data_IF_818187740552
#
_entry.id   IF_818187740552
#
_cell.length_a   1.000
_cell.length_b   1.000
_cell.length_c   1.000
_cell.angle_alpha   90.00
_cell.angle_beta   90.00
_cell.angle_gamma   90.00
#
_symmetry.space_group_name_H-M   'P 1'
#
loop_
_entity.id
_entity.type
_entity.pdbx_description
1 polymer ?
2 non-polymer ?
3 non-polymer ?
4 water ?
#
# COMPACT_ATOMS: atom_id res chain seq x y z
N UNK A 4 20.07 -10.60 21.56
CA UNK A 4 19.80 -10.40 20.08
C UNK A 4 19.10 -9.05 19.87
N UNK A 5 19.73 -8.08 19.15
CA UNK A 5 19.21 -6.73 19.04
C UNK A 5 17.89 -6.73 18.25
N UNK A 6 17.00 -5.78 18.56
CA UNK A 6 15.78 -5.59 17.74
C UNK A 6 16.15 -4.85 16.47
N UNK A 7 15.55 -5.19 15.32
CA UNK A 7 15.94 -4.53 14.08
C UNK A 7 15.43 -3.11 13.98
N UNK A 8 16.17 -2.30 13.24
CA UNK A 8 15.85 -0.89 12.90
C UNK A 8 15.23 -0.84 11.50
N UNK A 9 15.43 -1.90 10.71
CA UNK A 9 14.94 -2.01 9.33
C UNK A 9 14.74 -3.48 8.97
N UNK A 10 13.71 -3.75 8.17
CA UNK A 10 13.40 -5.11 7.66
C UNK A 10 13.25 -4.99 6.15
N UNK A 11 13.29 -6.12 5.49
CA UNK A 11 12.93 -6.16 4.06
C UNK A 11 11.65 -6.95 3.91
N UNK A 12 10.86 -6.43 2.98
CA UNK A 12 9.49 -6.93 2.70
C UNK A 12 9.44 -7.27 1.22
N UNK A 13 9.02 -8.48 0.91
CA UNK A 13 8.67 -8.94 -0.45
C UNK A 13 7.17 -8.80 -0.66
N UNK A 14 6.78 -8.19 -1.76
CA UNK A 14 5.39 -8.09 -2.20
C UNK A 14 5.29 -8.81 -3.53
N UNK A 15 4.41 -9.78 -3.65
CA UNK A 15 4.15 -10.39 -4.96
C UNK A 15 2.70 -10.27 -5.33
N UNK A 16 2.41 -10.06 -6.60
CA UNK A 16 1.04 -10.09 -7.13
C UNK A 16 1.03 -10.94 -8.39
N UNK A 17 0.10 -11.87 -8.45
CA UNK A 17 -0.03 -12.75 -9.61
C UNK A 17 -1.45 -13.11 -9.86
N UNK A 18 -1.96 -12.76 -11.02
CA UNK A 18 -3.25 -13.27 -11.50
C UNK A 18 -2.95 -14.59 -12.21
N UNK A 19 -3.37 -15.67 -11.60
CA UNK A 19 -2.99 -17.05 -11.97
C UNK A 19 -3.87 -17.54 -13.13
N UNK A 20 -4.88 -16.81 -13.54
CA UNK A 20 -5.71 -17.21 -14.68
C UNK A 20 -6.40 -18.55 -14.48
N UNK A 21 -6.72 -18.88 -13.23
CA UNK A 21 -7.49 -20.09 -12.85
C UNK A 21 -6.75 -21.35 -13.34
N UNK A 22 -5.42 -21.30 -13.38
CA UNK A 22 -4.58 -22.46 -13.75
C UNK A 22 -3.64 -22.74 -12.61
N UNK A 23 -3.30 -24.02 -12.34
CA UNK A 23 -2.30 -24.28 -11.34
C UNK A 23 -0.94 -23.75 -11.79
N UNK A 24 -0.07 -23.45 -10.83
CA UNK A 24 1.24 -22.94 -11.17
C UNK A 24 2.15 -24.03 -11.72
N UNK A 25 3.25 -23.64 -12.35
CA UNK A 25 4.25 -24.63 -12.73
C UNK A 25 5.00 -25.14 -11.48
N UNK A 26 5.86 -26.14 -11.70
CA UNK A 26 6.54 -26.81 -10.55
C UNK A 26 7.54 -25.87 -9.86
N UNK A 27 8.13 -24.93 -10.60
CA UNK A 27 9.14 -24.02 -10.04
C UNK A 27 8.68 -22.57 -10.22
N UNK A 28 8.61 -21.84 -9.12
CA UNK A 28 8.18 -20.41 -9.15
C UNK A 28 9.21 -19.59 -8.34
N UNK A 29 10.38 -20.15 -8.05
CA UNK A 29 11.44 -19.47 -7.28
C UNK A 29 11.88 -18.11 -7.86
N UNK A 30 11.84 -17.93 -9.19
CA UNK A 30 12.26 -16.67 -9.85
C UNK A 30 11.42 -15.50 -9.32
N UNK A 31 10.17 -15.77 -8.97
CA UNK A 31 9.27 -14.71 -8.44
C UNK A 31 9.84 -14.19 -7.12
N UNK A 32 10.14 -15.10 -6.20
CA UNK A 32 10.59 -14.72 -4.85
C UNK A 32 12.03 -14.19 -4.85
N UNK A 33 12.78 -14.50 -5.87
CA UNK A 33 14.15 -13.99 -6.06
C UNK A 33 14.16 -12.66 -6.80
N UNK A 34 13.03 -12.12 -7.24
CA UNK A 34 13.01 -10.85 -7.98
C UNK A 34 13.90 -10.94 -9.24
N UNK A 35 13.73 -12.02 -10.02
CA UNK A 35 14.48 -12.29 -11.28
C UNK A 35 13.52 -12.16 -12.47
N UNK A 36 14.00 -11.53 -13.55
CA UNK A 36 13.25 -11.46 -14.81
C UNK A 36 13.54 -10.14 -15.43
N UNK A 37 12.48 -9.36 -15.67
CA UNK A 37 12.57 -8.02 -16.29
C UNK A 37 12.37 -6.95 -15.23
N UNK A 38 12.84 -5.74 -15.52
CA UNK A 38 12.62 -4.58 -14.69
C UNK A 38 13.77 -4.32 -13.78
N UNK A 39 13.46 -3.86 -12.57
CA UNK A 39 14.45 -3.56 -11.51
C UNK A 39 14.59 -4.84 -10.66
N UNK A 40 15.63 -5.63 -10.95
CA UNK A 40 15.80 -6.98 -10.41
C UNK A 40 16.84 -6.99 -9.30
N UNK A 41 16.77 -8.05 -8.53
CA UNK A 41 17.60 -8.23 -7.34
C UNK A 41 18.95 -8.87 -7.72
N UNK A 42 20.02 -8.41 -7.10
CA UNK A 42 21.38 -8.92 -7.37
C UNK A 42 21.48 -10.41 -6.97
N UNK A 43 22.15 -11.18 -7.82
CA UNK A 43 22.38 -12.63 -7.55
C UNK A 43 23.02 -12.86 -6.17
N UNK A 44 23.86 -11.93 -5.74
CA UNK A 44 24.62 -12.10 -4.46
C UNK A 44 23.66 -12.12 -3.25
N UNK A 45 22.40 -11.72 -3.43
CA UNK A 45 21.40 -11.68 -2.34
C UNK A 45 20.54 -12.94 -2.35
N UNK A 46 20.68 -13.86 -3.29
CA UNK A 46 19.67 -14.91 -3.47
C UNK A 46 19.43 -15.74 -2.21
N UNK A 47 20.45 -15.94 -1.37
CA UNK A 47 20.23 -16.79 -0.18
C UNK A 47 19.72 -15.98 1.00
N UNK A 48 19.68 -14.66 0.90
CA UNK A 48 19.33 -13.79 2.04
C UNK A 48 17.79 -13.74 2.06
N UNK A 49 17.14 -14.25 3.11
CA UNK A 49 15.70 -14.21 3.16
C UNK A 49 15.22 -12.78 3.41
N UNK A 50 14.08 -12.43 2.81
CA UNK A 50 13.33 -11.26 3.24
C UNK A 50 12.74 -11.58 4.61
N UNK A 51 12.49 -10.55 5.39
CA UNK A 51 11.89 -10.69 6.74
C UNK A 51 10.44 -11.15 6.63
N UNK A 52 9.70 -10.59 5.68
CA UNK A 52 8.24 -10.80 5.51
C UNK A 52 7.99 -10.97 4.00
N UNK A 53 7.26 -12.01 3.60
CA UNK A 53 6.78 -12.22 2.23
C UNK A 53 5.27 -12.10 2.21
N UNK A 54 4.75 -11.21 1.38
CA UNK A 54 3.31 -10.99 1.24
C UNK A 54 2.97 -11.33 -0.18
N UNK A 55 2.09 -12.33 -0.36
CA UNK A 55 1.80 -12.95 -1.68
C UNK A 55 0.32 -12.77 -2.01
N UNK A 56 0.02 -11.90 -2.98
CA UNK A 56 -1.35 -11.64 -3.43
C UNK A 56 -1.59 -12.40 -4.70
N UNK A 57 -2.63 -13.18 -4.77
CA UNK A 57 -3.07 -13.83 -6.01
C UNK A 57 -4.49 -13.40 -6.35
N UNK A 58 -4.78 -13.51 -7.62
CA UNK A 58 -6.12 -13.30 -8.19
C UNK A 58 -6.40 -14.47 -9.15
N UNK A 59 -7.65 -14.82 -9.33
CA UNK A 59 -8.02 -15.98 -10.18
C UNK A 59 -7.22 -17.19 -9.69
N UNK A 60 -7.09 -17.35 -8.38
CA UNK A 60 -6.31 -18.42 -7.74
C UNK A 60 -7.20 -19.66 -7.63
N UNK A 61 -6.84 -20.77 -8.34
CA UNK A 61 -7.66 -22.00 -8.34
C UNK A 61 -7.34 -22.98 -7.21
N UNK A 62 -6.33 -22.71 -6.41
CA UNK A 62 -5.81 -23.64 -5.39
C UNK A 62 -6.57 -23.46 -4.09
N UNK A 63 -6.55 -24.50 -3.26
CA UNK A 63 -6.98 -24.35 -1.87
C UNK A 63 -5.88 -23.56 -1.12
N UNK A 64 -6.22 -23.03 0.04
CA UNK A 64 -5.24 -22.38 0.92
C UNK A 64 -4.13 -23.36 1.27
N UNK A 65 -4.49 -24.61 1.58
CA UNK A 65 -3.49 -25.65 1.92
C UNK A 65 -2.53 -25.82 0.75
N UNK A 66 -3.08 -26.01 -0.45
CA UNK A 66 -2.27 -26.32 -1.63
C UNK A 66 -1.31 -25.17 -1.87
N UNK A 67 -1.76 -23.93 -1.78
CA UNK A 67 -0.87 -22.80 -2.11
C UNK A 67 0.17 -22.61 -1.01
N UNK A 68 -0.22 -22.72 0.26
CA UNK A 68 0.73 -22.58 1.38
C UNK A 68 1.87 -23.61 1.24
N UNK A 69 1.53 -24.85 0.89
CA UNK A 69 2.49 -25.94 0.60
C UNK A 69 3.53 -25.42 -0.39
N UNK A 70 3.05 -24.93 -1.54
CA UNK A 70 3.92 -24.48 -2.64
C UNK A 70 4.77 -23.31 -2.20
N UNK A 71 4.17 -22.34 -1.52
CA UNK A 71 4.92 -21.16 -1.12
C UNK A 71 6.01 -21.53 -0.12
N UNK A 72 5.64 -22.25 0.93
CA UNK A 72 6.66 -22.59 1.96
C UNK A 72 7.82 -23.41 1.37
N UNK A 73 7.50 -24.39 0.52
CA UNK A 73 8.49 -25.23 -0.20
C UNK A 73 9.45 -24.31 -0.96
N UNK A 74 8.90 -23.41 -1.78
CA UNK A 74 9.67 -22.51 -2.66
C UNK A 74 10.64 -21.67 -1.82
N UNK A 75 10.18 -21.10 -0.70
CA UNK A 75 11.04 -20.27 0.15
C UNK A 75 12.09 -21.16 0.81
N UNK A 76 11.71 -22.34 1.27
CA UNK A 76 12.70 -23.24 1.92
C UNK A 76 13.77 -23.62 0.92
N UNK A 77 13.41 -23.93 -0.32
CA UNK A 77 14.38 -24.26 -1.37
C UNK A 77 15.35 -23.10 -1.58
N UNK A 78 14.86 -21.85 -1.59
CA UNK A 78 15.72 -20.66 -1.86
C UNK A 78 16.65 -20.41 -0.68
N UNK A 79 16.12 -20.43 0.52
CA UNK A 79 16.75 -19.80 1.69
C UNK A 79 17.20 -20.80 2.77
N UNK A 80 16.68 -22.04 2.70
CA UNK A 80 16.84 -23.12 3.71
C UNK A 80 15.99 -22.84 4.95
N UNK A 81 15.25 -21.72 4.97
CA UNK A 81 14.44 -21.28 6.16
C UNK A 81 13.01 -21.78 6.00
N UNK A 82 12.47 -22.33 7.07
CA UNK A 82 11.06 -22.72 7.16
C UNK A 82 10.26 -21.52 7.70
N UNK A 83 9.51 -20.87 6.82
CA UNK A 83 8.78 -19.63 7.18
C UNK A 83 7.53 -19.99 7.98
N UNK A 84 7.15 -19.09 8.85
CA UNK A 84 5.91 -19.20 9.66
C UNK A 84 4.80 -18.48 8.93
N UNK A 85 3.60 -19.03 8.98
CA UNK A 85 2.41 -18.41 8.39
C UNK A 85 1.84 -17.39 9.37
N UNK A 86 1.86 -16.11 9.04
CA UNK A 86 1.29 -15.02 9.84
C UNK A 86 -0.20 -14.97 9.62
N UNK A 87 -0.64 -15.01 8.37
CA UNK A 87 -2.05 -14.86 8.04
C UNK A 87 -2.30 -15.36 6.63
N UNK A 88 -3.51 -15.82 6.41
CA UNK A 88 -4.00 -16.15 5.04
C UNK A 88 -5.48 -15.79 4.99
N UNK A 89 -5.89 -15.11 3.95
CA UNK A 89 -7.30 -14.73 3.79
C UNK A 89 -7.68 -14.77 2.32
N UNK A 90 -8.83 -15.36 2.02
CA UNK A 90 -9.32 -15.55 0.65
C UNK A 90 -10.75 -15.03 0.53
N UNK A 91 -11.00 -14.24 -0.51
CA UNK A 91 -12.36 -13.85 -0.93
C UNK A 91 -12.51 -14.38 -2.34
N UNK A 92 -13.40 -15.32 -2.53
CA UNK A 92 -13.61 -15.94 -3.84
C UNK A 92 -12.29 -16.51 -4.32
N UNK A 93 -11.71 -15.96 -5.36
CA UNK A 93 -10.40 -16.43 -5.91
C UNK A 93 -9.31 -15.38 -5.73
N UNK A 94 -9.50 -14.44 -4.80
CA UNK A 94 -8.55 -13.38 -4.42
C UNK A 94 -7.95 -13.74 -3.07
N UNK A 95 -6.65 -13.83 -2.97
CA UNK A 95 -6.02 -14.37 -1.75
C UNK A 95 -4.80 -13.55 -1.34
N UNK A 96 -4.59 -13.46 -0.06
CA UNK A 96 -3.35 -12.91 0.49
C UNK A 96 -2.76 -13.89 1.49
N UNK A 97 -1.45 -14.11 1.39
CA UNK A 97 -0.65 -14.93 2.32
C UNK A 97 0.47 -14.06 2.89
N UNK A 98 0.66 -14.07 4.20
CA UNK A 98 1.80 -13.38 4.84
C UNK A 98 2.63 -14.44 5.55
N UNK A 99 3.89 -14.53 5.17
CA UNK A 99 4.88 -15.43 5.77
C UNK A 99 6.00 -14.60 6.37
N UNK A 100 6.56 -15.04 7.49
CA UNK A 100 7.67 -14.33 8.14
C UNK A 100 8.73 -15.28 8.64
N UNK A 101 9.97 -14.80 8.74
CA UNK A 101 11.06 -15.55 9.39
C UNK A 101 10.57 -16.05 10.75
N UNK A 102 10.98 -17.26 11.18
CA UNK A 102 10.60 -17.73 12.51
C UNK A 102 11.04 -16.85 13.68
N UNK A 103 12.15 -16.15 13.54
CA UNK A 103 12.69 -15.25 14.59
C UNK A 103 11.74 -14.08 14.81
N UNK A 104 10.81 -13.81 13.89
CA UNK A 104 9.87 -12.67 14.00
C UNK A 104 8.58 -13.05 14.71
N UNK A 105 8.40 -14.33 15.04
CA UNK A 105 7.08 -14.81 15.49
C UNK A 105 6.61 -14.03 16.73
N UNK A 106 7.54 -13.71 17.64
CA UNK A 106 7.24 -13.00 18.92
C UNK A 106 7.45 -11.49 18.74
N UNK A 107 7.64 -11.02 17.50
CA UNK A 107 7.68 -9.57 17.17
C UNK A 107 6.35 -9.16 16.53
N UNK A 108 5.58 -10.11 16.08
CA UNK A 108 4.36 -9.88 15.28
C UNK A 108 3.16 -10.07 16.19
N UNK A 109 2.25 -9.11 16.20
CA UNK A 109 1.03 -9.19 17.02
C UNK A 109 -0.10 -8.42 16.35
N UNK A 110 -1.30 -8.43 16.94
CA UNK A 110 -2.46 -7.65 16.48
C UNK A 110 -2.71 -7.97 15.00
N UNK A 111 -2.76 -9.25 14.66
CA UNK A 111 -2.98 -9.65 13.25
C UNK A 111 -4.45 -9.48 12.95
N UNK A 112 -4.77 -8.73 11.89
CA UNK A 112 -6.15 -8.52 11.39
C UNK A 112 -6.25 -8.95 9.93
N UNK A 113 -7.42 -9.43 9.53
CA UNK A 113 -7.73 -9.76 8.13
C UNK A 113 -9.09 -9.19 7.83
N UNK A 114 -9.33 -8.83 6.57
CA UNK A 114 -10.67 -8.42 6.15
C UNK A 114 -10.77 -8.51 4.64
N UNK A 115 -11.97 -8.36 4.10
CA UNK A 115 -12.17 -8.31 2.65
C UNK A 115 -13.25 -7.28 2.36
N UNK A 116 -13.26 -6.81 1.14
CA UNK A 116 -14.33 -5.96 0.63
C UNK A 116 -14.75 -6.52 -0.71
N UNK A 117 -16.04 -6.68 -0.91
CA UNK A 117 -16.66 -7.04 -2.19
C UNK A 117 -17.09 -5.80 -2.92
N UNK A 118 -16.61 -5.58 -4.16
CA UNK A 118 -16.98 -4.33 -4.86
C UNK A 118 -18.22 -4.55 -5.73
N UNK A 119 -18.81 -3.45 -6.22
CA UNK A 119 -19.91 -3.55 -7.21
C UNK A 119 -21.27 -3.77 -6.54
N UNK A 120 -22.31 -3.92 -7.37
CA UNK A 120 -23.74 -4.10 -6.93
C UNK A 120 -24.38 -5.04 -7.96
N UNK A 121 -25.11 -6.06 -7.50
CA UNK A 121 -25.95 -6.99 -8.32
C UNK A 121 -25.08 -7.66 -9.41
N UNK A 122 -25.23 -7.26 -10.68
CA UNK A 122 -24.41 -7.66 -11.88
C UNK A 122 -22.91 -7.73 -11.54
N UNK A 123 -22.40 -6.67 -10.90
CA UNK A 123 -20.96 -6.36 -10.70
C UNK A 123 -20.49 -6.86 -9.32
N UNK A 124 -21.38 -7.39 -8.47
CA UNK A 124 -20.98 -8.07 -7.20
C UNK A 124 -20.87 -9.58 -7.46
N UNK A 125 -19.70 -10.15 -7.19
CA UNK A 125 -19.57 -11.62 -7.13
C UNK A 125 -18.18 -12.10 -7.47
N UNK A 126 -17.32 -11.26 -8.04
CA UNK A 126 -15.93 -11.77 -8.14
C UNK A 126 -14.80 -10.80 -7.89
N UNK A 127 -15.06 -9.49 -7.92
CA UNK A 127 -14.03 -8.42 -7.74
C UNK A 127 -14.06 -7.93 -6.29
N UNK A 128 -12.94 -7.41 -5.81
CA UNK A 128 -12.83 -6.86 -4.48
C UNK A 128 -11.44 -6.95 -3.98
N UNK A 129 -11.27 -7.03 -2.68
CA UNK A 129 -9.94 -6.97 -2.09
C UNK A 129 -9.90 -7.78 -0.82
N UNK A 130 -8.72 -8.28 -0.50
CA UNK A 130 -8.41 -8.87 0.81
C UNK A 130 -7.28 -8.07 1.42
N UNK A 131 -7.17 -8.09 2.74
CA UNK A 131 -6.09 -7.40 3.42
C UNK A 131 -5.68 -8.04 4.70
N UNK A 132 -4.48 -7.70 5.11
CA UNK A 132 -3.87 -8.16 6.36
C UNK A 132 -3.21 -6.95 6.99
N UNK A 133 -3.32 -6.82 8.29
CA UNK A 133 -2.47 -5.89 9.06
C UNK A 133 -1.91 -6.55 10.30
N UNK A 134 -0.81 -6.01 10.78
CA UNK A 134 -0.27 -6.45 12.07
C UNK A 134 0.72 -5.40 12.55
N UNK A 135 1.12 -5.54 13.81
CA UNK A 135 2.23 -4.78 14.39
C UNK A 135 3.49 -5.62 14.26
N UNK A 136 4.57 -5.01 13.86
CA UNK A 136 5.91 -5.60 13.91
C UNK A 136 6.66 -4.73 14.92
N UNK A 137 6.87 -5.24 16.12
CA UNK A 137 7.39 -4.39 17.24
C UNK A 137 6.57 -3.09 17.27
N UNK A 138 7.20 -1.92 17.17
CA UNK A 138 6.48 -0.64 17.35
C UNK A 138 5.86 -0.12 16.05
N UNK A 139 5.93 -0.90 14.97
CA UNK A 139 5.59 -0.43 13.62
C UNK A 139 4.35 -1.15 13.10
N UNK A 140 3.36 -0.40 12.59
CA UNK A 140 2.13 -0.99 12.04
C UNK A 140 2.30 -1.17 10.53
N UNK A 141 1.90 -2.32 10.04
CA UNK A 141 2.06 -2.72 8.63
C UNK A 141 0.70 -3.14 8.09
N UNK A 142 0.30 -2.61 6.95
CA UNK A 142 -0.95 -3.00 6.27
C UNK A 142 -0.68 -3.45 4.86
N UNK A 143 -1.46 -4.41 4.35
CA UNK A 143 -1.25 -5.02 3.03
C UNK A 143 -2.60 -5.24 2.40
N UNK A 144 -2.78 -4.76 1.18
CA UNK A 144 -4.06 -4.88 0.46
C UNK A 144 -3.77 -5.53 -0.88
N UNK A 145 -4.47 -6.61 -1.18
CA UNK A 145 -4.47 -7.25 -2.51
C UNK A 145 -5.84 -7.06 -3.13
N UNK A 146 -5.95 -6.28 -4.19
CA UNK A 146 -7.22 -5.97 -4.84
C UNK A 146 -7.22 -6.51 -6.26
N UNK A 147 -8.35 -7.00 -6.70
CA UNK A 147 -8.66 -7.38 -8.09
C UNK A 147 -9.76 -6.43 -8.53
N UNK A 148 -9.41 -5.40 -9.27
CA UNK A 148 -10.38 -4.35 -9.64
C UNK A 148 -11.06 -4.71 -10.97
N UNK A 149 -12.09 -3.94 -11.30
CA UNK A 149 -12.92 -4.17 -12.49
C UNK A 149 -12.03 -4.22 -13.72
N UNK A 150 -12.33 -5.15 -14.65
CA UNK A 150 -11.57 -5.30 -15.90
C UNK A 150 -12.17 -4.43 -17.02
N UNK A 151 -11.41 -4.30 -18.09
CA UNK A 151 -11.88 -3.68 -19.34
C UNK A 151 -11.29 -2.32 -19.52
N UNK A 152 -10.78 -2.05 -20.72
CA UNK A 152 -10.15 -0.77 -21.02
C UNK A 152 -11.05 0.46 -20.79
N UNK A 153 -12.37 0.26 -20.92
CA UNK A 153 -13.37 1.35 -20.90
C UNK A 153 -13.77 1.71 -19.45
N UNK A 154 -13.32 0.94 -18.47
CA UNK A 154 -13.87 1.02 -17.08
C UNK A 154 -12.87 1.60 -16.08
N UNK A 155 -12.05 2.57 -16.47
CA UNK A 155 -11.10 3.18 -15.48
C UNK A 155 -11.90 3.85 -14.34
N UNK A 156 -13.01 4.53 -14.64
CA UNK A 156 -13.78 5.21 -13.57
C UNK A 156 -14.29 4.18 -12.55
N UNK A 157 -14.75 3.01 -13.03
CA UNK A 157 -15.24 1.90 -12.15
C UNK A 157 -14.08 1.44 -11.26
N UNK A 158 -12.88 1.29 -11.83
CA UNK A 158 -11.72 0.89 -11.02
C UNK A 158 -11.51 1.94 -9.91
N UNK A 159 -11.60 3.21 -10.26
CA UNK A 159 -11.36 4.30 -9.27
C UNK A 159 -12.41 4.19 -8.15
N UNK A 160 -13.63 3.89 -8.53
CA UNK A 160 -14.72 3.71 -7.55
C UNK A 160 -14.41 2.49 -6.68
N UNK A 161 -13.93 1.42 -7.32
CA UNK A 161 -13.59 0.19 -6.56
C UNK A 161 -12.54 0.54 -5.50
N UNK A 162 -11.50 1.27 -5.90
CA UNK A 162 -10.43 1.75 -4.97
C UNK A 162 -11.04 2.49 -3.78
N UNK A 163 -11.96 3.42 -4.04
CA UNK A 163 -12.52 4.24 -2.93
C UNK A 163 -13.37 3.34 -2.02
N UNK A 164 -14.15 2.42 -2.58
CA UNK A 164 -14.90 1.48 -1.70
C UNK A 164 -13.94 0.63 -0.84
N UNK A 165 -12.87 0.13 -1.41
CA UNK A 165 -11.94 -0.71 -0.64
C UNK A 165 -11.32 0.12 0.49
N UNK A 166 -10.86 1.30 0.13
CA UNK A 166 -10.21 2.29 1.03
C UNK A 166 -11.15 2.57 2.21
N UNK A 167 -12.44 2.76 1.92
CA UNK A 167 -13.44 3.12 2.95
C UNK A 167 -13.79 1.95 3.85
N UNK A 168 -13.93 0.76 3.31
CA UNK A 168 -14.68 -0.32 4.01
C UNK A 168 -13.79 -1.43 4.50
N UNK A 169 -12.51 -1.47 4.07
CA UNK A 169 -11.64 -2.52 4.57
C UNK A 169 -11.28 -2.19 6.02
N UNK A 170 -11.59 -3.08 6.94
CA UNK A 170 -11.46 -2.83 8.40
C UNK A 170 -10.19 -3.50 8.91
N UNK A 171 -9.07 -2.81 8.81
CA UNK A 171 -7.78 -3.33 9.29
C UNK A 171 -7.22 -2.35 10.32
N UNK A 172 -6.21 -2.80 11.06
CA UNK A 172 -5.48 -1.95 12.01
C UNK A 172 -6.29 -1.60 13.21
N UNK A 173 -5.90 -0.52 13.89
CA UNK A 173 -6.40 -0.20 15.24
C UNK A 173 -7.80 0.43 15.14
N UNK A 174 -8.81 -0.34 15.58
CA UNK A 174 -10.22 0.15 15.50
C UNK A 174 -10.40 1.42 16.32
N UNK A 175 -9.58 1.79 17.30
CA UNK A 175 -9.68 3.06 18.07
C UNK A 175 -9.37 4.25 17.17
N UNK A 176 -8.75 4.02 15.99
CA UNK A 176 -8.45 5.11 15.04
C UNK A 176 -9.68 5.38 14.19
N UNK A 177 -10.80 5.65 14.86
CA UNK A 177 -12.12 5.57 14.21
C UNK A 177 -12.29 6.61 13.12
N UNK A 178 -11.69 7.82 13.14
CA UNK A 178 -11.84 8.72 12.00
C UNK A 178 -11.03 8.33 10.76
N UNK A 179 -10.16 7.35 10.90
CA UNK A 179 -9.11 7.13 9.89
C UNK A 179 -9.41 5.86 9.10
N UNK A 180 -9.26 5.96 7.79
CA UNK A 180 -9.32 4.80 6.90
C UNK A 180 -7.95 4.13 6.80
N UNK A 181 -7.86 3.04 6.02
CA UNK A 181 -6.56 2.32 5.96
C UNK A 181 -5.44 3.22 5.42
N UNK A 182 -5.73 4.29 4.67
CA UNK A 182 -4.64 5.12 4.12
C UNK A 182 -3.98 5.94 5.22
N UNK A 183 -4.46 5.91 6.46
CA UNK A 183 -3.80 6.60 7.58
C UNK A 183 -3.48 5.69 8.76
N UNK A 184 -3.90 4.42 8.75
CA UNK A 184 -3.74 3.57 9.97
C UNK A 184 -2.35 2.95 10.14
N UNK A 185 -1.49 2.96 9.12
CA UNK A 185 -0.25 2.16 9.14
C UNK A 185 0.98 3.00 8.88
N UNK A 186 2.05 2.68 9.59
CA UNK A 186 3.38 3.23 9.31
C UNK A 186 3.69 3.02 7.82
N UNK A 187 3.46 1.79 7.36
CA UNK A 187 3.68 1.41 5.95
C UNK A 187 2.44 0.67 5.45
N UNK A 188 1.86 1.13 4.35
CA UNK A 188 0.73 0.45 3.67
C UNK A 188 1.18 0.08 2.26
N UNK A 189 1.05 -1.19 1.92
CA UNK A 189 1.35 -1.72 0.57
C UNK A 189 0.04 -2.12 -0.07
N UNK A 190 -0.25 -1.57 -1.25
CA UNK A 190 -1.47 -1.90 -1.98
C UNK A 190 -1.07 -2.42 -3.35
N UNK A 191 -1.49 -3.62 -3.69
CA UNK A 191 -1.04 -4.32 -4.88
C UNK A 191 -2.21 -5.13 -5.41
N UNK A 192 -2.00 -5.73 -6.58
CA UNK A 192 -2.98 -6.63 -7.15
C UNK A 192 -3.09 -6.50 -8.65
N UNK A 193 -4.12 -7.15 -9.19
CA UNK A 193 -4.58 -6.93 -10.58
C UNK A 193 -5.48 -5.72 -10.55
N UNK A 194 -4.84 -4.55 -10.62
CA UNK A 194 -5.57 -3.28 -10.58
C UNK A 194 -6.27 -3.04 -11.91
N UNK A 195 -5.83 -3.72 -12.99
CA UNK A 195 -6.59 -3.78 -14.24
C UNK A 195 -6.63 -2.48 -15.05
N UNK A 196 -5.79 -1.53 -14.69
CA UNK A 196 -5.62 -0.34 -15.55
C UNK A 196 -4.87 -0.70 -16.82
N UNK A 197 -5.26 -0.08 -17.93
CA UNK A 197 -4.79 -0.47 -19.26
C UNK A 197 -4.03 0.67 -19.92
N UNK A 198 -3.32 0.32 -20.97
CA UNK A 198 -2.66 1.29 -21.87
C UNK A 198 -3.72 1.75 -22.85
N UNK A 199 -4.14 3.01 -22.74
CA UNK A 199 -5.27 3.60 -23.50
C UNK A 199 -4.73 4.15 -24.83
N UNK A 200 -4.55 3.26 -25.80
CA UNK A 200 -4.14 3.61 -27.17
C UNK A 200 -5.20 2.96 -28.04
N UNK A 201 -5.39 3.42 -29.30
CA UNK A 201 -6.41 2.83 -30.15
C UNK A 201 -6.11 1.36 -30.42
N UNK A 202 -7.16 0.54 -30.57
CA UNK A 202 -7.05 -0.94 -30.70
C UNK A 202 -6.31 -1.30 -32.00
N UNK A 203 -6.38 -0.42 -33.01
CA UNK A 203 -5.71 -0.64 -34.32
C UNK A 203 -4.22 -0.28 -34.24
N UNK A 204 -3.74 0.22 -33.10
CA UNK A 204 -2.28 0.33 -32.81
C UNK A 204 -1.73 -0.92 -32.10
N UNK A 205 -2.47 -2.00 -31.98
CA UNK A 205 -2.02 -3.19 -31.25
C UNK A 205 -0.66 -3.66 -31.74
N UNK A 206 -0.44 -3.78 -33.05
CA UNK A 206 0.81 -4.38 -33.55
C UNK A 206 1.92 -3.38 -33.31
N UNK A 207 1.63 -2.07 -33.40
CA UNK A 207 2.64 -1.04 -33.09
C UNK A 207 3.06 -1.20 -31.63
N UNK A 208 2.10 -1.39 -30.74
CA UNK A 208 2.43 -1.53 -29.29
C UNK A 208 3.34 -2.74 -29.08
N UNK A 209 3.00 -3.86 -29.70
CA UNK A 209 3.80 -5.11 -29.65
C UNK A 209 5.23 -4.85 -30.10
N UNK A 210 5.41 -4.13 -31.20
CA UNK A 210 6.78 -3.87 -31.71
C UNK A 210 7.52 -2.94 -30.74
N UNK A 211 6.84 -1.97 -30.10
CA UNK A 211 7.49 -1.14 -29.06
C UNK A 211 7.98 -2.04 -27.91
N UNK A 212 7.14 -2.99 -27.48
CA UNK A 212 7.51 -3.90 -26.37
C UNK A 212 8.72 -4.72 -26.78
N UNK A 213 8.74 -5.25 -28.00
CA UNK A 213 9.91 -6.04 -28.48
C UNK A 213 11.21 -5.23 -28.49
N UNK A 214 11.13 -3.92 -28.66
CA UNK A 214 12.27 -2.98 -28.67
C UNK A 214 12.58 -2.52 -27.25
N UNK A 215 11.82 -2.98 -26.26
CA UNK A 215 11.96 -2.51 -24.86
C UNK A 215 11.83 -0.99 -24.76
N UNK A 216 10.95 -0.41 -25.56
CA UNK A 216 10.69 1.03 -25.60
C UNK A 216 9.33 1.24 -24.99
N UNK A 217 9.29 1.46 -23.69
CA UNK A 217 8.01 1.54 -22.93
C UNK A 217 7.52 2.97 -22.80
N UNK A 218 8.28 4.02 -23.15
CA UNK A 218 7.92 5.43 -22.82
C UNK A 218 6.57 5.82 -23.43
N UNK A 219 6.34 5.53 -24.71
CA UNK A 219 5.10 5.96 -25.39
C UNK A 219 3.93 5.10 -24.96
N UNK A 220 4.19 3.97 -24.29
CA UNK A 220 3.09 3.17 -23.72
C UNK A 220 2.76 3.66 -22.30
N UNK A 221 3.79 3.84 -21.44
CA UNK A 221 3.57 4.30 -20.05
C UNK A 221 2.88 5.68 -20.04
N UNK A 222 3.17 6.52 -21.02
CA UNK A 222 2.52 7.85 -21.09
C UNK A 222 1.01 7.72 -21.27
N UNK A 223 0.51 6.54 -21.65
CA UNK A 223 -0.94 6.28 -21.80
C UNK A 223 -1.46 5.29 -20.76
N UNK A 224 -0.64 4.86 -19.82
CA UNK A 224 -1.12 3.93 -18.76
C UNK A 224 -2.16 4.66 -17.94
N UNK A 225 -3.31 4.01 -17.78
CA UNK A 225 -4.42 4.68 -17.10
C UNK A 225 -4.14 4.90 -15.63
N UNK A 226 -3.42 4.02 -14.96
CA UNK A 226 -3.16 4.23 -13.53
C UNK A 226 -2.24 5.47 -13.40
N UNK A 227 -1.19 5.58 -14.19
CA UNK A 227 -0.29 6.75 -14.08
C UNK A 227 -1.08 8.03 -14.43
N UNK A 228 -1.92 8.01 -15.44
CA UNK A 228 -2.62 9.26 -15.83
C UNK A 228 -3.69 9.59 -14.78
N UNK A 229 -4.47 8.62 -14.31
CA UNK A 229 -5.48 8.87 -13.26
C UNK A 229 -4.82 9.39 -11.99
N UNK A 230 -3.66 8.84 -11.63
CA UNK A 230 -2.90 9.31 -10.44
C UNK A 230 -2.43 10.74 -10.67
N UNK A 231 -1.93 11.07 -11.87
CA UNK A 231 -1.45 12.44 -12.16
C UNK A 231 -2.61 13.43 -11.98
N UNK A 232 -3.83 13.02 -12.34
CA UNK A 232 -5.03 13.90 -12.25
C UNK A 232 -5.70 13.77 -10.88
N UNK A 233 -5.06 13.08 -9.92
CA UNK A 233 -5.56 12.99 -8.53
C UNK A 233 -6.94 12.33 -8.52
N UNK A 234 -7.17 11.34 -9.36
CA UNK A 234 -8.47 10.62 -9.40
C UNK A 234 -8.42 9.36 -8.54
N UNK A 235 -7.23 8.88 -8.16
CA UNK A 235 -7.07 7.56 -7.50
C UNK A 235 -5.68 7.52 -6.88
N UNK A 236 -5.52 6.73 -5.82
CA UNK A 236 -4.25 6.45 -5.17
C UNK A 236 -3.54 7.77 -4.82
N UNK A 237 -4.28 8.76 -4.36
CA UNK A 237 -3.66 10.03 -3.91
C UNK A 237 -2.68 9.71 -2.76
N UNK A 238 -1.48 10.27 -2.84
CA UNK A 238 -0.41 10.20 -1.84
C UNK A 238 0.19 8.81 -1.75
N UNK A 239 0.00 7.97 -2.76
CA UNK A 239 0.73 6.69 -2.89
C UNK A 239 1.90 6.86 -3.82
N UNK A 240 2.91 6.02 -3.65
CA UNK A 240 4.12 5.95 -4.49
C UNK A 240 4.08 4.68 -5.34
N UNK A 241 4.75 4.72 -6.50
CA UNK A 241 5.00 3.52 -7.31
C UNK A 241 6.39 3.70 -7.87
N UNK A 242 7.18 2.62 -7.86
CA UNK A 242 8.53 2.59 -8.48
C UNK A 242 8.34 2.72 -10.00
N UNK A 243 9.32 3.32 -10.70
CA UNK A 243 9.27 3.40 -12.16
C UNK A 243 9.17 2.01 -12.75
N UNK A 244 8.31 1.87 -13.75
CA UNK A 244 8.10 0.59 -14.45
C UNK A 244 9.13 0.44 -15.58
N UNK A 245 9.90 -0.62 -15.53
CA UNK A 245 11.01 -0.86 -16.51
C UNK A 245 10.89 -2.27 -17.07
N UNK A 246 9.74 -2.93 -16.91
CA UNK A 246 9.45 -4.30 -17.39
C UNK A 246 8.31 -4.21 -18.40
N UNK A 247 8.21 -5.19 -19.27
CA UNK A 247 7.15 -5.22 -20.30
C UNK A 247 5.78 -5.36 -19.66
N UNK A 248 4.72 -4.94 -20.35
CA UNK A 248 3.36 -5.22 -19.90
C UNK A 248 3.20 -6.68 -19.48
N UNK A 249 2.44 -6.91 -18.40
CA UNK A 249 2.35 -8.24 -17.79
C UNK A 249 1.08 -8.96 -18.20
N UNK A 250 0.31 -8.37 -19.10
CA UNK A 250 -0.98 -8.88 -19.59
C UNK A 250 -1.13 -8.38 -21.03
N UNK A 251 -1.79 -9.10 -21.95
CA UNK A 251 -2.34 -10.43 -21.84
C UNK A 251 -1.54 -11.38 -22.72
N UNK A 252 -0.94 -12.40 -22.12
CA UNK A 252 -0.05 -13.34 -22.86
C UNK A 252 -0.85 -14.57 -23.29
N UNK A 253 -0.45 -15.15 -24.40
CA UNK A 253 -0.76 -16.58 -24.67
C UNK A 253 -0.10 -17.43 -23.59
N UNK A 254 -0.81 -18.41 -23.04
CA UNK A 254 -0.22 -19.30 -22.01
C UNK A 254 0.86 -20.21 -22.60
N UNK A 255 1.81 -20.59 -21.76
CA UNK A 255 2.89 -21.60 -21.99
C UNK A 255 4.03 -21.01 -22.82
N UNK A 256 3.94 -19.75 -23.25
CA UNK A 256 5.11 -19.01 -23.78
C UNK A 256 5.11 -17.63 -23.14
N UNK A 257 6.12 -16.79 -23.37
CA UNK A 257 5.94 -15.32 -23.19
C UNK A 257 6.18 -14.61 -24.51
N UNK A 258 6.11 -15.34 -25.62
CA UNK A 258 6.54 -14.82 -26.94
C UNK A 258 5.40 -14.04 -27.61
N UNK A 259 4.18 -14.19 -27.10
CA UNK A 259 3.00 -13.65 -27.77
C UNK A 259 2.05 -12.99 -26.78
N UNK A 260 1.72 -11.77 -27.10
CA UNK A 260 0.55 -11.08 -26.54
C UNK A 260 -0.70 -11.47 -27.30
N UNK A 261 -1.75 -11.88 -26.57
CA UNK A 261 -3.07 -12.24 -27.13
C UNK A 261 -4.03 -11.12 -26.83
N UNK A 262 -4.18 -10.22 -27.78
CA UNK A 262 -4.95 -8.99 -27.58
C UNK A 262 -6.29 -8.94 -28.30
N UNK A 263 -6.48 -9.81 -29.31
CA UNK A 263 -7.65 -9.75 -30.23
C UNK A 263 -8.93 -10.09 -29.48
N UNK A 264 -10.06 -9.53 -29.92
CA UNK A 264 -11.37 -9.80 -29.29
C UNK A 264 -11.80 -11.23 -29.66
N UNK A 265 -12.36 -11.91 -28.68
CA UNK A 265 -12.76 -13.34 -28.77
C UNK A 265 -14.06 -13.52 -27.97
N UNK A 266 -14.86 -14.56 -28.26
CA UNK A 266 -16.04 -14.78 -27.41
C UNK A 266 -15.62 -14.87 -25.93
N UNK A 267 -14.50 -15.54 -25.64
CA UNK A 267 -13.96 -15.75 -24.27
C UNK A 267 -13.67 -14.41 -23.59
N UNK A 268 -13.44 -13.32 -24.34
CA UNK A 268 -13.17 -11.98 -23.74
C UNK A 268 -14.40 -11.11 -23.72
N UNK A 269 -15.59 -11.63 -24.02
CA UNK A 269 -16.76 -10.77 -24.20
C UNK A 269 -16.61 -9.87 -25.42
N UNK A 270 -15.86 -10.31 -26.44
CA UNK A 270 -15.57 -9.50 -27.64
C UNK A 270 -14.91 -8.18 -27.26
N UNK A 271 -14.01 -8.24 -26.27
CA UNK A 271 -13.19 -7.10 -25.82
C UNK A 271 -11.74 -7.29 -26.29
N UNK A 272 -11.10 -6.21 -26.71
CA UNK A 272 -9.66 -6.20 -26.95
C UNK A 272 -8.97 -6.09 -25.60
N UNK A 273 -7.85 -6.78 -25.51
CA UNK A 273 -6.96 -6.66 -24.33
C UNK A 273 -5.58 -6.25 -24.84
N UNK A 274 -5.42 -4.98 -25.15
CA UNK A 274 -4.10 -4.48 -25.57
C UNK A 274 -3.14 -4.70 -24.41
N UNK A 275 -1.85 -4.94 -24.71
CA UNK A 275 -0.84 -5.14 -23.68
C UNK A 275 -0.85 -4.01 -22.66
N UNK A 276 -0.92 -4.41 -21.40
CA UNK A 276 -1.13 -3.49 -20.27
C UNK A 276 -0.35 -3.90 -19.02
N UNK A 277 -0.10 -2.90 -18.19
CA UNK A 277 0.48 -3.14 -16.86
C UNK A 277 -0.67 -3.28 -15.85
N UNK A 278 -1.36 -4.41 -15.94
CA UNK A 278 -2.50 -4.67 -15.01
C UNK A 278 -2.03 -4.83 -13.56
N UNK A 279 -0.84 -5.33 -13.34
CA UNK A 279 -0.38 -5.98 -12.10
C UNK A 279 0.65 -5.09 -11.42
N UNK A 280 0.33 -4.52 -10.26
CA UNK A 280 1.04 -3.33 -9.75
C UNK A 280 1.25 -3.43 -8.26
N UNK A 281 2.24 -2.71 -7.79
CA UNK A 281 2.52 -2.55 -6.36
C UNK A 281 2.74 -1.09 -6.08
N UNK A 282 1.96 -0.56 -5.16
CA UNK A 282 2.08 0.82 -4.68
C UNK A 282 2.23 0.82 -3.16
N UNK A 283 2.71 1.92 -2.62
CA UNK A 283 2.81 2.01 -1.17
C UNK A 283 2.60 3.43 -0.67
N UNK A 284 2.32 3.52 0.60
CA UNK A 284 2.20 4.83 1.28
C UNK A 284 2.75 4.64 2.66
N UNK A 285 3.75 5.42 3.06
CA UNK A 285 4.34 5.34 4.39
C UNK A 285 4.17 6.71 5.05
N UNK A 286 4.16 6.72 6.36
CA UNK A 286 4.06 7.98 7.13
C UNK A 286 5.26 8.83 6.77
N UNK A 287 5.09 10.18 6.88
CA UNK A 287 6.15 11.10 6.55
C UNK A 287 7.45 10.82 7.29
N UNK A 288 8.57 10.89 6.57
CA UNK A 288 9.96 10.79 7.08
C UNK A 288 10.20 9.43 7.73
N UNK A 289 9.48 8.39 7.28
CA UNK A 289 9.87 7.02 7.66
C UNK A 289 10.65 6.44 6.48
N UNK A 290 11.74 5.76 6.76
CA UNK A 290 12.55 5.09 5.71
C UNK A 290 11.69 4.06 4.97
N UNK A 291 11.63 4.18 3.64
CA UNK A 291 11.05 3.12 2.78
C UNK A 291 11.73 3.28 1.43
N UNK A 292 12.37 2.25 0.99
CA UNK A 292 13.13 2.27 -0.30
C UNK A 292 12.77 1.02 -1.08
N UNK A 293 12.26 1.22 -2.30
CA UNK A 293 11.99 0.08 -3.22
C UNK A 293 13.32 -0.44 -3.74
N UNK A 294 13.58 -1.73 -3.51
CA UNK A 294 14.84 -2.40 -3.94
C UNK A 294 14.64 -3.14 -5.26
N UNK A 295 13.41 -3.52 -5.61
CA UNK A 295 13.13 -4.27 -6.86
C UNK A 295 11.68 -4.01 -7.25
N UNK A 296 11.44 -4.05 -8.55
CA UNK A 296 10.08 -3.92 -9.10
C UNK A 296 10.16 -4.46 -10.50
N UNK A 297 9.56 -5.63 -10.71
CA UNK A 297 9.75 -6.31 -11.99
C UNK A 297 8.79 -7.43 -12.22
N UNK A 298 8.96 -8.16 -13.30
CA UNK A 298 8.09 -9.31 -13.60
C UNK A 298 8.95 -10.50 -13.93
N UNK A 299 8.44 -11.71 -13.69
CA UNK A 299 9.18 -12.90 -14.08
C UNK A 299 8.96 -13.15 -15.57
N UNK A 300 9.90 -13.89 -16.14
CA UNK A 300 9.93 -14.28 -17.57
C UNK A 300 9.66 -15.76 -17.76
N UNK A 301 9.72 -16.58 -16.71
CA UNK A 301 9.80 -18.05 -16.80
C UNK A 301 8.59 -18.74 -16.18
N UNK A 302 7.53 -18.01 -15.78
CA UNK A 302 6.31 -18.57 -15.16
C UNK A 302 5.18 -18.24 -16.13
N UNK A 303 4.69 -19.25 -16.85
CA UNK A 303 3.88 -19.05 -18.09
C UNK A 303 2.54 -19.77 -18.05
N UNK A 304 2.07 -20.22 -16.88
CA UNK A 304 0.79 -20.96 -16.79
C UNK A 304 -0.40 -20.01 -16.96
N UNK A 305 -0.23 -18.73 -16.66
CA UNK A 305 -1.31 -17.75 -16.70
C UNK A 305 -1.16 -16.83 -17.90
N UNK A 306 -2.19 -16.10 -18.20
CA UNK A 306 -2.13 -15.02 -19.20
C UNK A 306 -1.58 -13.72 -18.58
N UNK A 307 -1.27 -13.73 -17.29
CA UNK A 307 -0.47 -12.69 -16.62
C UNK A 307 0.86 -13.25 -16.17
N UNK A 308 1.91 -12.42 -16.21
CA UNK A 308 3.17 -12.70 -15.51
C UNK A 308 3.11 -12.20 -14.08
N UNK A 309 3.68 -12.97 -13.13
CA UNK A 309 3.88 -12.49 -11.77
C UNK A 309 4.69 -11.18 -11.75
N UNK A 310 4.39 -10.35 -10.77
CA UNK A 310 5.10 -9.10 -10.48
C UNK A 310 5.64 -9.22 -9.06
N UNK A 311 6.86 -8.76 -8.86
CA UNK A 311 7.51 -8.69 -7.55
C UNK A 311 7.91 -7.26 -7.25
N UNK A 312 7.92 -6.90 -6.00
CA UNK A 312 8.52 -5.66 -5.50
C UNK A 312 9.11 -5.95 -4.14
N UNK A 313 10.27 -5.40 -3.86
CA UNK A 313 10.85 -5.54 -2.52
C UNK A 313 11.19 -4.18 -1.98
N UNK A 314 11.14 -4.08 -0.65
CA UNK A 314 11.32 -2.82 0.06
C UNK A 314 12.19 -3.03 1.30
N UNK A 315 13.00 -2.02 1.57
CA UNK A 315 13.68 -1.85 2.89
C UNK A 315 12.84 -0.83 3.69
N UNK A 316 12.28 -1.24 4.83
CA UNK A 316 11.28 -0.45 5.58
C UNK A 316 11.79 -0.21 7.00
N UNK A 317 11.79 1.04 7.43
CA UNK A 317 12.16 1.38 8.81
C UNK A 317 11.14 0.82 9.78
N UNK A 318 11.64 0.26 10.90
CA UNK A 318 10.83 -0.24 12.02
C UNK A 318 11.41 0.28 13.32
N UNK A 319 10.59 0.29 14.33
CA UNK A 319 10.94 0.80 15.67
C UNK A 319 10.71 -0.31 16.69
N UNK A 320 11.36 -0.19 17.84
CA UNK A 320 11.30 -1.16 18.96
C UNK A 320 9.97 -1.00 19.71
N UNK A 321 9.64 -1.98 20.54
CA UNK A 321 8.54 -1.90 21.53
C UNK A 321 9.10 -1.25 22.82
N UNK A 322 9.11 0.08 22.87
CA UNK A 322 9.77 0.90 23.91
C UNK A 322 9.10 0.76 25.29
N UNK A 323 9.94 0.52 26.32
CA UNK A 323 9.55 0.58 27.76
C UNK A 323 10.44 1.61 28.46
N UNK A 324 9.83 2.50 29.24
CA UNK A 324 10.56 3.37 30.20
C UNK A 324 10.07 3.08 31.62
N UNK A 325 10.71 3.73 32.57
CA UNK A 325 10.39 3.67 34.02
C UNK A 325 8.96 4.17 34.19
N UNK A 326 8.53 5.09 33.29
CA UNK A 326 7.22 5.80 33.30
C UNK A 326 6.29 5.08 32.33
N UNK A 327 6.10 5.60 31.10
CA UNK A 327 5.24 4.93 30.11
C UNK A 327 5.89 3.65 29.59
N UNK A 328 5.12 2.63 29.13
CA UNK A 328 3.64 2.62 29.21
C UNK A 328 2.96 2.50 30.59
N UNK A 329 1.80 3.13 30.73
CA UNK A 329 0.89 3.03 31.89
C UNK A 329 0.93 4.25 32.76
N UNK A 330 1.65 5.27 32.29
CA UNK A 330 1.57 6.65 32.80
C UNK A 330 2.16 7.58 31.74
N UNK A 331 2.09 8.89 31.97
CA UNK A 331 2.75 9.94 31.14
C UNK A 331 4.20 10.10 31.62
N UNK A 332 5.01 10.85 30.87
CA UNK A 332 6.39 11.22 31.24
C UNK A 332 6.49 12.74 31.15
N UNK A 333 6.21 13.43 32.25
CA UNK A 333 6.03 14.90 32.31
C UNK A 333 7.23 15.62 31.68
N UNK A 334 8.33 14.93 31.36
CA UNK A 334 9.48 15.59 30.67
C UNK A 334 9.19 15.74 29.17
N UNK A 335 8.06 15.21 28.70
CA UNK A 335 7.63 15.24 27.28
C UNK A 335 6.43 16.11 27.05
N UNK A 336 6.42 16.89 25.96
CA UNK A 336 5.19 17.62 25.55
C UNK A 336 5.23 17.96 24.06
N UNK A 337 4.04 18.02 23.48
CA UNK A 337 3.85 18.47 22.06
C UNK A 337 2.87 19.64 22.04
N UNK A 338 3.35 20.78 21.55
CA UNK A 338 2.52 22.01 21.43
C UNK A 338 2.36 22.35 19.95
N UNK A 339 1.12 22.68 19.57
CA UNK A 339 0.75 23.21 18.23
C UNK A 339 0.45 24.71 18.36
N UNK A 340 1.21 25.56 17.67
CA UNK A 340 1.08 27.04 17.65
C UNK A 340 0.49 27.47 16.31
N UNK A 341 -0.40 28.47 16.31
CA UNK A 341 -0.74 29.26 15.09
C UNK A 341 -1.24 28.26 14.02
N UNK A 342 -2.04 27.29 14.43
CA UNK A 342 -2.51 26.25 13.47
C UNK A 342 -3.81 26.70 12.80
N UNK A 343 -3.97 26.31 11.55
CA UNK A 343 -5.29 26.49 10.90
C UNK A 343 -5.48 25.40 9.83
N UNK A 344 -6.73 25.04 9.69
CA UNK A 344 -7.17 24.11 8.65
C UNK A 344 -7.83 24.94 7.56
N UNK A 345 -7.53 24.60 6.33
CA UNK A 345 -8.18 25.18 5.14
C UNK A 345 -9.02 24.05 4.55
N UNK A 346 -10.34 24.24 4.48
CA UNK A 346 -11.23 23.15 4.01
C UNK A 346 -11.94 23.54 2.72
N UNK A 347 -12.17 22.57 1.86
CA UNK A 347 -12.91 22.75 0.58
C UNK A 347 -14.44 22.74 0.78
N UNK A 348 -14.92 22.40 1.95
CA UNK A 348 -16.38 22.31 2.29
C UNK A 348 -17.13 23.64 2.13
N UNK A 349 -18.39 23.52 1.78
CA UNK A 349 -19.32 24.68 1.68
C UNK A 349 -20.06 24.86 3.02
N UNK A 350 -19.94 23.88 3.92
CA UNK A 350 -20.74 23.82 5.17
C UNK A 350 -20.26 24.92 6.14
N UNK A 351 -21.06 25.26 7.14
CA UNK A 351 -20.73 26.37 8.08
C UNK A 351 -20.84 25.93 9.56
N UNK A 352 -20.82 24.62 9.85
CA UNK A 352 -20.64 24.10 11.23
C UNK A 352 -19.35 24.66 11.84
N UNK A 353 -19.26 24.66 13.16
CA UNK A 353 -17.97 24.75 13.89
C UNK A 353 -17.25 23.40 13.72
N UNK A 354 -15.93 23.45 13.78
CA UNK A 354 -15.06 22.24 13.73
C UNK A 354 -14.18 22.17 14.95
N UNK A 355 -13.83 20.95 15.34
CA UNK A 355 -12.80 20.65 16.36
C UNK A 355 -11.82 19.65 15.78
N UNK A 356 -10.68 19.49 16.45
CA UNK A 356 -9.67 18.50 16.04
C UNK A 356 -9.70 17.30 16.98
N UNK A 357 -9.30 16.17 16.45
CA UNK A 357 -8.83 15.03 17.29
C UNK A 357 -7.40 14.69 16.92
N UNK A 358 -6.55 14.50 17.95
CA UNK A 358 -5.14 14.09 17.81
C UNK A 358 -5.04 12.64 18.27
N UNK A 359 -4.62 11.75 17.38
CA UNK A 359 -4.48 10.33 17.69
C UNK A 359 -3.05 9.88 17.51
N UNK A 360 -2.51 9.17 18.47
CA UNK A 360 -1.14 8.63 18.33
C UNK A 360 -0.89 7.58 19.38
N UNK A 361 -0.13 6.55 19.00
CA UNK A 361 0.37 5.50 19.92
C UNK A 361 1.21 6.11 21.04
N UNK A 362 1.76 7.31 20.84
CA UNK A 362 2.57 7.98 21.89
C UNK A 362 1.66 8.64 22.94
N UNK A 363 0.33 8.65 22.79
CA UNK A 363 -0.63 9.20 23.77
C UNK A 363 -1.40 8.07 24.44
N UNK A 364 -1.84 8.27 25.67
CA UNK A 364 -2.60 7.22 26.40
C UNK A 364 -3.94 7.04 25.69
N UNK A 365 -4.52 8.11 25.19
CA UNK A 365 -5.75 8.08 24.37
C UNK A 365 -5.83 9.37 23.55
N UNK A 366 -6.73 9.39 22.59
CA UNK A 366 -6.82 10.53 21.66
C UNK A 366 -7.27 11.78 22.42
N UNK A 367 -6.91 12.93 21.85
CA UNK A 367 -7.19 14.26 22.47
C UNK A 367 -8.09 15.06 21.55
N UNK A 368 -9.15 15.63 22.12
CA UNK A 368 -10.18 16.44 21.39
C UNK A 368 -9.99 17.91 21.75
N UNK A 369 -9.74 18.75 20.74
CA UNK A 369 -9.53 20.22 20.92
C UNK A 369 -10.88 20.89 21.17
N UNK A 370 -10.78 22.15 21.60
CA UNK A 370 -11.87 23.16 21.50
C UNK A 370 -12.19 23.39 20.02
N UNK A 371 -13.37 23.94 19.78
CA UNK A 371 -13.79 24.40 18.44
C UNK A 371 -12.87 25.52 17.97
N UNK A 372 -12.53 25.51 16.69
CA UNK A 372 -11.79 26.57 16.03
C UNK A 372 -12.66 27.76 15.67
N UNK A 373 -12.03 28.83 15.20
CA UNK A 373 -12.72 30.07 14.75
C UNK A 373 -12.76 30.10 13.22
N UNK A 374 -13.95 30.03 12.67
CA UNK A 374 -14.20 30.02 11.20
C UNK A 374 -14.00 31.42 10.62
N UNK A 375 -13.17 31.55 9.59
CA UNK A 375 -13.11 32.77 8.78
C UNK A 375 -13.34 32.38 7.32
N UNK A 376 -13.67 33.35 6.48
CA UNK A 376 -13.74 33.22 4.99
C UNK A 376 -12.33 33.45 4.42
N UNK A 377 -11.80 32.51 3.63
CA UNK A 377 -10.60 32.69 2.79
C UNK A 377 -10.87 33.59 1.58
N UNK A 378 -9.82 34.23 1.05
CA UNK A 378 -9.90 35.22 -0.07
C UNK A 378 -10.56 34.59 -1.31
N UNK A 379 -10.28 33.32 -1.59
CA UNK A 379 -10.68 32.63 -2.86
C UNK A 379 -11.87 31.68 -2.60
N UNK A 380 -12.70 31.95 -1.59
CA UNK A 380 -13.97 31.23 -1.33
C UNK A 380 -13.93 30.23 -0.16
N UNK A 381 -12.74 29.81 0.29
CA UNK A 381 -12.54 28.60 1.16
C UNK A 381 -13.02 28.84 2.59
N UNK A 382 -13.15 27.77 3.36
CA UNK A 382 -13.29 27.87 4.84
C UNK A 382 -11.90 27.75 5.48
N UNK A 383 -11.54 28.72 6.32
CA UNK A 383 -10.30 28.68 7.15
C UNK A 383 -10.77 28.53 8.58
N UNK A 384 -10.29 27.50 9.24
CA UNK A 384 -10.62 27.25 10.65
C UNK A 384 -9.34 27.53 11.45
N UNK A 385 -9.38 28.57 12.28
CA UNK A 385 -8.21 29.04 13.07
C UNK A 385 -8.26 28.44 14.46
N UNK A 386 -7.15 27.88 14.94
CA UNK A 386 -7.09 27.29 16.30
C UNK A 386 -6.27 28.15 17.26
N UNK A 387 -5.54 29.09 16.71
CA UNK A 387 -4.67 30.03 17.45
C UNK A 387 -3.61 29.28 18.25
N UNK A 388 -3.60 29.55 19.56
CA UNK A 388 -2.71 28.95 20.56
C UNK A 388 -3.61 28.24 21.57
N UNK A 389 -4.83 27.88 21.13
CA UNK A 389 -5.90 27.29 21.96
C UNK A 389 -5.71 25.76 22.08
N UNK A 390 -4.92 25.12 21.20
CA UNK A 390 -4.87 23.63 21.09
C UNK A 390 -4.31 23.00 22.37
N UNK A 391 -4.85 21.84 22.84
CA UNK A 391 -4.40 21.23 24.08
C UNK A 391 -2.94 20.78 23.96
N UNK A 392 -2.16 20.91 25.05
CA UNK A 392 -0.76 20.43 25.09
C UNK A 392 -0.81 18.90 25.15
N UNK A 393 -0.14 18.19 24.22
CA UNK A 393 -0.19 16.71 24.20
C UNK A 393 0.92 16.17 25.10
N UNK A 394 0.55 15.15 25.88
CA UNK A 394 1.40 14.54 26.92
C UNK A 394 1.74 13.12 26.51
N UNK A 395 2.94 12.92 25.91
CA UNK A 395 3.33 11.59 25.44
C UNK A 395 3.68 10.72 26.64
N UNK A 396 3.58 9.41 26.44
CA UNK A 396 3.75 8.36 27.48
C UNK A 396 5.22 8.19 27.78
N UNK A 397 6.07 8.59 26.84
CA UNK A 397 7.55 8.41 26.92
C UNK A 397 8.19 9.69 26.39
N UNK A 398 9.21 10.23 27.05
CA UNK A 398 9.84 11.54 26.72
C UNK A 398 11.16 11.34 26.01
N UNK A 399 11.68 10.11 26.01
CA UNK A 399 12.99 9.80 25.43
C UNK A 399 12.94 10.23 23.97
N UNK A 400 13.87 11.07 23.50
CA UNK A 400 13.86 11.53 22.09
C UNK A 400 14.09 10.39 21.12
N UNK A 401 14.80 9.34 21.50
CA UNK A 401 15.00 8.14 20.63
C UNK A 401 13.65 7.49 20.31
N UNK A 402 12.69 7.66 21.19
CA UNK A 402 11.31 7.15 20.95
C UNK A 402 10.53 8.25 20.25
N UNK A 403 10.48 9.44 20.86
CA UNK A 403 9.39 10.41 20.51
C UNK A 403 9.60 10.94 19.09
N UNK A 404 10.86 11.13 18.66
CA UNK A 404 11.16 11.73 17.36
C UNK A 404 10.73 10.76 16.26
N UNK A 405 10.53 9.48 16.57
CA UNK A 405 10.08 8.48 15.57
C UNK A 405 8.56 8.36 15.51
N UNK A 406 7.81 9.16 16.26
CA UNK A 406 6.35 8.99 16.31
C UNK A 406 5.66 9.93 15.32
N UNK A 407 4.36 9.75 15.21
CA UNK A 407 3.48 10.51 14.29
C UNK A 407 2.19 10.84 14.99
N UNK A 408 1.65 12.01 14.66
CA UNK A 408 0.32 12.45 15.15
C UNK A 408 -0.66 12.45 13.98
N UNK A 409 -1.71 11.62 14.08
CA UNK A 409 -2.83 11.67 13.14
C UNK A 409 -3.77 12.78 13.60
N UNK A 410 -4.26 13.56 12.64
CA UNK A 410 -5.22 14.67 12.90
C UNK A 410 -6.49 14.44 12.11
N UNK A 411 -7.62 14.50 12.79
CA UNK A 411 -8.94 14.58 12.15
C UNK A 411 -9.57 15.91 12.51
N UNK A 412 -10.18 16.54 11.52
CA UNK A 412 -11.01 17.74 11.74
C UNK A 412 -12.45 17.32 11.57
N UNK A 413 -13.21 17.50 12.67
CA UNK A 413 -14.58 16.96 12.78
C UNK A 413 -15.59 18.08 12.95
N UNK A 414 -16.78 17.89 12.36
CA UNK A 414 -17.92 18.81 12.54
C UNK A 414 -18.44 18.70 13.98
N UNK A 415 -18.59 19.83 14.67
CA UNK A 415 -19.32 19.87 15.98
C UNK A 415 -20.76 19.37 15.83
N UNK A 416 -21.42 19.59 14.69
CA UNK A 416 -22.85 19.28 14.49
C UNK A 416 -23.05 17.78 14.33
N UNK A 417 -22.13 17.11 13.64
CA UNK A 417 -22.36 15.70 13.21
C UNK A 417 -21.29 14.77 13.78
N UNK A 418 -20.18 15.31 14.28
CA UNK A 418 -19.01 14.52 14.75
C UNK A 418 -18.42 13.68 13.61
N UNK A 419 -18.68 14.01 12.43
CA UNK A 419 -18.10 13.29 11.27
C UNK A 419 -16.79 14.00 10.87
N UNK A 420 -15.77 13.24 10.49
CA UNK A 420 -14.49 13.79 9.98
C UNK A 420 -14.69 14.40 8.60
N UNK A 421 -14.21 15.62 8.42
CA UNK A 421 -14.14 16.29 7.12
C UNK A 421 -12.73 16.19 6.53
N UNK A 422 -11.75 15.72 7.30
CA UNK A 422 -10.40 15.57 6.75
C UNK A 422 -9.49 14.90 7.78
N UNK A 423 -8.54 14.14 7.24
CA UNK A 423 -7.57 13.37 8.03
C UNK A 423 -6.21 13.61 7.42
N UNK A 424 -5.20 13.68 8.28
CA UNK A 424 -3.81 13.82 7.88
C UNK A 424 -2.87 13.36 8.96
N UNK A 425 -1.58 13.52 8.73
CA UNK A 425 -0.55 12.97 9.61
C UNK A 425 0.63 13.93 9.67
N UNK A 426 1.14 14.16 10.87
CA UNK A 426 2.34 15.00 11.14
C UNK A 426 3.45 14.13 11.73
N UNK A 427 4.64 14.16 11.15
CA UNK A 427 5.82 13.47 11.76
C UNK A 427 6.39 14.30 12.91
N UNK A 428 6.89 13.61 13.93
CA UNK A 428 7.66 14.25 15.02
C UNK A 428 9.17 14.16 14.78
N UNK A 429 9.58 13.76 13.57
CA UNK A 429 11.02 13.65 13.20
C UNK A 429 11.56 15.05 12.86
N UNK A 430 11.60 15.92 13.87
CA UNK A 430 11.85 17.38 13.69
C UNK A 430 13.35 17.66 13.52
N UNK A 431 13.64 18.80 12.93
CA UNK A 431 15.02 19.33 12.79
C UNK A 431 15.57 19.78 14.14
N UNK A 432 14.72 20.03 15.11
CA UNK A 432 15.06 20.65 16.42
C UNK A 432 13.98 20.34 17.42
N UNK A 433 14.32 20.29 18.71
CA UNK A 433 13.36 20.28 19.82
C UNK A 433 13.36 21.65 20.52
N UNK A 434 12.35 21.92 21.31
CA UNK A 434 12.25 23.18 22.09
C UNK A 434 12.32 24.36 21.12
N UNK A 435 11.90 24.17 19.86
CA UNK A 435 12.04 25.17 18.76
C UNK A 435 10.73 25.19 17.97
N UNK A 436 10.15 26.36 17.67
CA UNK A 436 8.91 26.42 16.88
C UNK A 436 9.27 26.09 15.44
N UNK A 437 8.60 25.10 14.85
CA UNK A 437 8.96 24.67 13.49
C UNK A 437 7.68 24.50 12.68
N UNK A 438 7.71 24.83 11.38
CA UNK A 438 6.53 24.67 10.54
C UNK A 438 6.12 23.18 10.44
N UNK A 439 4.82 22.93 10.48
CA UNK A 439 4.24 21.60 10.15
C UNK A 439 3.18 21.76 9.07
N UNK A 440 2.91 20.66 8.37
CA UNK A 440 1.95 20.68 7.26
C UNK A 440 1.50 19.24 7.02
N UNK A 441 0.20 19.07 6.75
CA UNK A 441 -0.30 17.85 6.09
C UNK A 441 -1.45 18.22 5.17
N UNK A 442 -1.58 17.56 4.01
CA UNK A 442 -2.84 17.61 3.30
C UNK A 442 -3.88 16.89 4.17
N UNK A 443 -5.13 17.21 3.94
CA UNK A 443 -6.26 16.51 4.59
C UNK A 443 -7.04 15.80 3.52
N UNK A 444 -7.40 14.55 3.80
CA UNK A 444 -8.24 13.78 2.89
C UNK A 444 -9.45 13.24 3.63
N UNK A 445 -10.48 12.88 2.87
CA UNK A 445 -11.62 12.11 3.43
C UNK A 445 -12.09 11.16 2.36
N UNK A 446 -12.27 9.91 2.72
CA UNK A 446 -12.49 8.82 1.74
C UNK A 446 -11.38 8.86 0.68
N UNK A 447 -10.17 9.22 1.10
CA UNK A 447 -8.97 9.23 0.25
C UNK A 447 -8.94 10.33 -0.79
N UNK A 448 -9.91 11.27 -0.78
CA UNK A 448 -9.92 12.44 -1.66
C UNK A 448 -9.49 13.68 -0.89
N UNK A 449 -8.80 14.58 -1.59
CA UNK A 449 -8.35 15.85 -0.99
C UNK A 449 -9.52 16.69 -0.51
N UNK A 450 -9.52 17.11 0.76
CA UNK A 450 -10.58 17.96 1.32
C UNK A 450 -10.04 19.25 1.90
N UNK A 451 -8.73 19.38 1.96
CA UNK A 451 -8.17 20.56 2.65
C UNK A 451 -6.74 20.37 3.05
N UNK A 452 -6.29 21.25 3.92
CA UNK A 452 -4.91 21.27 4.45
C UNK A 452 -4.89 21.71 5.90
N UNK A 453 -3.85 21.25 6.59
CA UNK A 453 -3.62 21.67 7.99
C UNK A 453 -2.17 22.13 8.09
N UNK A 454 -1.98 23.33 8.64
CA UNK A 454 -0.60 23.87 8.71
C UNK A 454 -0.51 24.72 9.97
N UNK A 455 0.72 24.88 10.45
CA UNK A 455 0.95 25.69 11.63
C UNK A 455 2.34 25.47 12.09
N UNK A 456 2.55 25.53 13.40
CA UNK A 456 3.89 25.31 13.95
C UNK A 456 3.77 24.31 15.09
N UNK A 457 4.86 23.61 15.34
CA UNK A 457 4.96 22.63 16.44
C UNK A 457 6.16 23.05 17.31
N UNK A 458 6.11 22.63 18.56
CA UNK A 458 7.21 22.80 19.54
C UNK A 458 7.23 21.49 20.33
N UNK A 459 8.28 20.67 20.20
CA UNK A 459 8.40 19.36 20.84
C UNK A 459 9.43 19.42 21.97
N UNK A 460 9.01 19.05 23.18
CA UNK A 460 9.89 18.86 24.37
C UNK A 460 10.16 17.37 24.55
N UNK A 461 11.44 16.98 24.57
CA UNK A 461 11.87 15.60 24.91
C UNK A 461 12.67 15.71 26.20
N UNK A 462 13.06 14.59 26.77
CA UNK A 462 13.92 14.53 27.98
C UNK A 462 15.33 15.06 27.68
N UNK A 463 15.71 15.28 26.43
CA UNK A 463 17.10 15.74 26.11
C UNK A 463 17.11 17.22 25.72
X LIG B 1 2.71 8.50 -17.39
X LIG B 1 2.77 12.01 -11.78
X LIG B 1 2.21 10.74 -11.96
X LIG B 1 2.77 10.65 -14.44
X LIG B 1 2.50 9.86 -15.70
X LIG B 1 1.34 9.88 -16.46
X LIG B 1 2.24 10.02 -13.23
X LIG B 1 1.61 10.12 -10.89
X LIG B 1 1.55 10.73 -9.64
X LIG B 1 2.12 11.99 -9.48
X LIG B 1 2.72 12.62 -10.55
X LIG B 1 1.51 9.01 -17.50
X LIG B 1 1.11 8.86 -11.10
X LIG B 1 3.35 9.01 -16.27
X LIG C 1 6.49 3.64 13.82
X LIG C 1 7.57 2.60 13.73
X LIG C 1 7.17 5.03 13.03
X LIG C 1 6.55 4.32 15.47
X LIG D 1 0.33 6.10 15.06
X LIG D 1 0.82 6.59 16.39
X LIG D 1 -1.30 5.48 15.40
X LIG D 1 -0.19 7.52 14.21
X LIG E 1 -0.73 12.88 4.49
X LIG E 1 -1.30 11.70 5.27
X LIG E 1 -0.13 12.32 2.94
X LIG E 1 0.84 13.23 5.24
#
# INVERSE_FOLDING_TARGET
SMEQPEPDMITIFIGTWNMGNAPPPKKITSWFLSKGQGKTRDDSADYIPHDIYVIGTQEDPLSEKEWLEILKHSLQEITSVTFKTVAIHTLWNIRIVVLAKPEHENRISHICTDNVKTGIANTLGNKGAVGVSFMFNGTSLGFVNSHLTSGSEKKLRRNQNYMNILRFLALGDKKLSPFNITHRFTHLFWFGDLNYRVDLPTWEAETIIQKIKQQQYADLLSHDQLLTERREQKVFLHFEEEEITFAPTYRFERLTRDKYAYTKQKATGMKYNLPSWCDRVLWKSYPLVHVVCQSYGSTSDIMTSDHSPVFATFEAGVTSQFVSKNGPGTVDSQGQIEFLRCYATLKTKSQTKFYLEFHSSCLESFVKSQEGENEEGSEGELVVKFGETLPKLKPIISDPEYLLDQHILISIKSSDSDESYGEGCIALRLEATETQLPIYTPLTHHGELTGHFQGEIKLQTSQ
UWV N1 C4 C5 C6 C7 C8 N C C1 C2 C3 C9 F N2
DMS S O C1 C2
DMS S O C1 C2
DMS S O C1 C2
#
